data_IF_552672497518
#
_entry.id   IF_552672497518
#
_cell.length_a   1.000
_cell.length_b   1.000
_cell.length_c   1.000
_cell.angle_alpha   90.00
_cell.angle_beta   90.00
_cell.angle_gamma   90.00
#
_symmetry.space_group_name_H-M   'P 1'
#
loop_
_entity.id
_entity.type
_entity.pdbx_description
1 polymer ?
#
# COMPACT_ATOMS: atom_id res chain seq x y z
N UNK A 1 6.66 1.65 9.37
CA UNK A 1 5.60 2.49 10.22
C UNK A 1 4.07 1.60 9.49
N UNK A 2 3.68 1.25 8.35
CA UNK A 2 2.40 0.19 8.10
C UNK A 2 1.95 -0.44 9.39
N UNK A 3 2.80 -1.26 9.61
CA UNK A 3 2.59 -2.49 10.73
C UNK A 3 2.10 -1.44 12.20
N UNK A 4 2.51 -0.51 12.59
CA UNK A 4 1.75 0.40 13.45
C UNK A 4 0.57 1.09 12.94
N UNK A 5 0.38 1.46 11.56
CA UNK A 5 -0.76 2.64 11.30
C UNK A 5 -1.98 1.22 11.56
N UNK A 6 -1.74 0.00 10.69
CA UNK A 6 -2.83 -0.80 10.62
C UNK A 6 -3.13 -1.13 11.97
N UNK A 7 -2.37 -1.44 12.72
CA UNK A 7 -2.89 -2.12 14.06
C UNK A 7 -3.85 -1.15 14.78
N UNK A 8 -3.34 0.26 14.75
CA UNK A 8 -4.16 1.20 15.25
C UNK A 8 -5.52 1.76 14.36
N UNK A 9 -5.77 1.26 13.18
CA UNK A 9 -6.56 1.72 12.69
C UNK A 9 -7.63 0.56 11.83
N UNK A 10 -7.32 -0.37 11.90
CA UNK A 10 -8.11 -2.05 11.87
C UNK A 10 -9.14 -1.96 12.06
N UNK A 11 -9.38 -1.60 13.32
CA UNK A 11 -10.86 -1.50 14.02
C UNK A 11 -11.84 -0.61 13.17
N UNK A 12 -11.22 0.43 13.03
CA UNK A 12 -11.64 1.83 12.83
C UNK A 12 -12.36 2.07 10.58
N UNK A 13 -11.50 1.99 10.06
CA UNK A 13 -10.85 1.79 8.52
C UNK A 13 -10.71 0.99 8.12
N UNK A 14 -10.56 -0.26 8.58
CA UNK A 14 -10.14 -1.91 8.12
C UNK A 14 -8.68 -1.55 7.68
N UNK A 15 -7.73 -0.33 8.07
CA UNK A 15 -6.12 0.28 7.89
C UNK A 15 -5.70 0.13 6.44
N UNK A 16 -6.25 0.51 5.66
CA UNK A 16 -6.01 0.35 4.25
C UNK A 16 -4.85 1.19 4.17
N UNK A 17 -4.43 2.60 4.33
CA UNK A 17 -3.42 3.24 4.11
C UNK A 17 -2.89 3.45 2.92
N UNK A 18 -3.36 2.88 2.00
CA UNK A 18 -3.01 2.88 0.72
C UNK A 18 -4.10 2.61 -0.53
N UNK A 19 -3.97 3.26 -1.49
CA UNK A 19 -5.02 3.27 -2.87
C UNK A 19 -4.74 2.24 -3.69
N UNK A 20 -4.03 1.13 -3.74
CA UNK A 20 -4.15 -0.33 -3.80
C UNK A 20 -4.34 -1.21 -3.22
N UNK A 21 -4.52 -1.05 -2.15
CA UNK A 21 -4.87 -2.25 -0.92
C UNK A 21 -6.59 -1.72 -0.87
N UNK A 22 -6.56 -0.73 -1.00
CA UNK A 22 -8.23 -0.04 -1.14
C UNK A 22 -8.89 -0.75 -2.53
N UNK A 23 -8.36 -0.42 -3.65
CA UNK A 23 -9.00 -1.15 -4.57
C UNK A 23 -8.79 -2.07 -5.35
N UNK A 24 -7.88 -2.94 -4.33
CA UNK A 24 -7.93 -4.71 -4.08
C UNK A 24 -9.11 -5.08 -3.40
N UNK A 25 -8.88 -4.65 -2.23
CA UNK A 25 -10.37 -4.88 -1.44
C UNK A 25 -12.31 -4.56 -2.19
N UNK A 26 -12.07 -3.54 -3.43
CA UNK A 26 -13.24 -3.00 -3.42
C UNK A 26 -13.39 -4.52 -4.65
N UNK A 27 -12.68 -4.18 -5.55
CA UNK A 27 -12.18 -5.47 -6.70
C UNK A 27 -13.18 -7.45 -5.82
N UNK A 28 -12.82 -7.14 -5.06
CA UNK A 28 -12.89 -8.31 -4.22
C UNK A 28 -14.48 -7.99 -3.02
N UNK A 29 -15.16 -7.20 -3.86
CA UNK A 29 -16.44 -7.03 -2.84
C UNK A 29 -16.23 -6.87 -1.56
N UNK A 30 -14.96 -6.66 -0.84
CA UNK A 30 -15.21 -6.32 0.58
C UNK A 30 -15.11 -4.64 0.90
N UNK A 31 -15.46 -3.94 0.00
CA UNK A 31 -15.10 -2.35 0.18
C UNK A 31 -16.71 -1.89 -0.99
N UNK A 32 -17.59 -0.57 -0.63
CA UNK A 32 -18.39 -0.56 -1.61
C UNK A 32 -17.68 0.57 -2.09
N UNK A 33 -18.15 1.05 -3.73
CA UNK A 33 -17.74 1.45 -4.91
C UNK A 33 -17.41 3.27 -3.62
N UNK A 34 -18.03 4.10 -3.04
CA UNK A 34 -18.32 5.39 -2.78
C UNK A 34 -17.19 5.24 -1.36
N UNK A 35 -17.28 4.32 -0.54
CA UNK A 35 -15.81 3.78 0.40
C UNK A 35 -14.60 4.45 0.12
N UNK A 36 -14.73 3.15 -1.08
CA UNK A 36 -12.99 3.10 -1.92
C UNK A 36 -12.39 4.47 -2.20
N UNK A 37 -13.47 5.06 -3.68
CA UNK A 37 -12.99 6.51 -3.46
C UNK A 37 -13.12 7.53 -2.47
N UNK A 38 -13.70 7.71 -1.69
CA UNK A 38 -13.60 8.07 -0.26
C UNK A 38 -11.99 8.10 0.64
N UNK A 39 -11.53 6.61 0.47
CA UNK A 39 -10.70 6.17 1.64
C UNK A 39 -9.09 6.72 0.35
N UNK A 40 -9.34 6.98 -1.37
CA UNK A 40 -8.02 7.31 -1.92
C UNK A 40 -8.54 8.44 -1.98
N UNK A 41 -9.04 9.43 -1.95
CA UNK A 41 -8.98 10.74 -1.68
C UNK A 41 -8.57 11.26 -0.12
N UNK A 42 -8.90 10.67 0.61
CA UNK A 42 -8.41 10.93 1.89
C UNK A 42 -6.79 10.38 1.94
N UNK A 43 -6.47 9.48 1.14
CA UNK A 43 -4.98 8.81 1.75
C UNK A 43 -4.03 9.98 0.92
N UNK A 44 -4.78 10.28 -0.27
CA UNK A 44 -3.93 11.27 -0.96
C UNK A 44 -3.70 12.06 -0.36
N UNK A 45 -4.50 13.36 0.00
CA UNK A 45 -4.98 14.13 0.87
C UNK A 45 -3.92 14.19 2.18
N UNK A 46 -3.61 13.60 3.17
CA UNK A 46 -3.05 12.79 4.17
C UNK A 46 -1.13 12.85 3.53
N UNK A 47 -1.46 11.94 2.55
CA UNK A 47 0.02 11.92 1.92
C UNK A 47 0.49 13.55 1.38
N UNK A 48 -0.46 14.05 0.86
CA UNK A 48 0.70 15.59 0.53
C UNK A 48 0.59 16.45 2.15
N UNK A 49 -0.46 16.32 2.94
CA UNK A 49 0.16 16.82 4.08
C UNK A 49 1.29 16.54 4.71
N UNK A 50 0.72 14.56 4.80
CA UNK A 50 2.46 14.68 5.40
C UNK A 50 3.85 15.23 5.21
N UNK A 51 4.04 14.77 3.73
CA UNK A 51 5.09 15.14 2.83
C UNK A 51 5.25 17.13 3.02
N UNK A 52 4.49 17.41 3.19
CA UNK A 52 4.39 19.32 3.43
C UNK A 52 5.09 19.65 4.54
N UNK A 53 4.58 18.48 5.46
CA UNK A 53 4.86 18.97 7.23
C UNK A 53 7.10 18.65 7.12
N UNK A 54 7.36 17.62 6.29
CA UNK A 54 8.84 16.99 5.96
C UNK A 54 9.37 18.49 5.26
N UNK A 55 8.54 18.72 4.38
CA UNK A 55 9.23 20.26 3.65
C UNK A 55 9.11 21.30 4.53
N UNK A 56 8.42 21.45 4.88
CA UNK A 56 8.41 22.93 6.25
C UNK A 56 9.84 22.51 7.39
N UNK A 57 9.78 21.28 7.90
CA UNK A 57 10.50 20.73 8.99
C UNK A 57 12.24 21.43 8.28
N UNK A 58 12.63 20.27 7.12
CA UNK A 58 13.72 20.29 6.68
C UNK A 58 13.83 20.40 5.15
N UNK A 59 13.37 22.09 4.32
CA UNK A 59 13.44 22.10 3.46
C UNK A 59 14.39 22.59 2.77
N UNK A 60 15.67 22.83 2.78
CA UNK A 60 16.87 22.64 2.07
C UNK A 60 17.20 21.17 1.98
N UNK A 61 17.22 20.34 3.01
CA UNK A 61 17.70 19.16 2.82
C UNK A 61 16.54 18.37 2.04
N UNK A 62 15.73 18.63 2.11
CA UNK A 62 14.16 17.61 1.04
C UNK A 62 14.52 17.95 -0.39
N UNK A 63 14.52 19.67 -0.69
CA UNK A 63 14.76 19.73 -2.27
C UNK A 63 15.96 19.42 -2.22
N UNK A 64 17.51 19.29 -1.76
CA UNK A 64 18.32 19.05 -2.60
C UNK A 64 18.25 17.54 -2.50
N UNK A 65 18.05 16.55 -1.98
CA UNK A 65 17.73 14.78 -1.94
C UNK A 65 16.51 14.71 -2.44
N UNK A 66 15.78 15.08 -2.81
CA UNK A 66 14.85 14.22 -4.08
C UNK A 66 13.52 14.21 -3.35
N UNK A 67 13.31 15.14 -2.49
CA UNK A 67 12.11 15.37 -2.02
C UNK A 67 11.69 13.91 -1.21
N UNK A 68 12.07 12.62 -1.36
CA UNK A 68 11.35 11.45 -1.16
C UNK A 68 10.71 10.66 -2.45
N UNK A 69 10.61 11.65 -3.15
CA UNK A 69 9.84 10.98 -4.50
C UNK A 69 10.39 9.75 -5.17
N UNK A 70 9.42 8.95 -5.73
CA UNK A 70 9.43 7.98 -6.56
C UNK A 70 9.86 8.60 -7.97
N UNK A 71 10.68 8.01 -8.32
CA UNK A 71 11.63 8.04 -9.60
C UNK A 71 12.14 6.59 -10.49
N UNK A 72 12.17 6.52 -11.81
CA UNK A 72 12.95 5.35 -11.94
C UNK A 72 14.78 5.70 -11.80
N UNK A 73 15.00 4.76 -11.17
CA UNK A 73 16.70 4.72 -10.92
C UNK A 73 17.58 4.83 -12.33
N UNK A 74 18.57 5.50 -12.47
CA UNK A 74 19.55 5.27 -13.33
C UNK A 74 19.62 4.07 -13.67
N UNK A 75 20.07 3.70 -15.16
CA UNK A 75 20.56 2.45 -15.12
C UNK A 75 18.88 0.91 -15.65
N UNK A 76 18.40 1.62 -14.98
CA UNK A 76 16.70 0.63 -15.57
C UNK A 76 15.97 1.30 -16.57
N UNK A 77 15.46 0.86 -17.43
CA UNK A 77 14.27 1.00 -17.98
C UNK A 77 12.89 0.79 -17.68
N UNK A 78 12.06 2.01 -17.83
CA UNK A 78 10.08 2.25 -17.48
C UNK A 78 9.90 0.92 -17.43
N UNK A 79 9.98 0.20 -18.37
CA UNK A 79 9.34 -1.52 -18.12
C UNK A 79 10.17 -2.23 -17.06
N UNK A 80 11.06 -2.04 -16.39
CA UNK A 80 11.68 -2.84 -15.54
C UNK A 80 10.90 -1.88 -14.03
N UNK A 81 10.72 -0.65 -13.95
CA UNK A 81 9.99 -0.21 -13.01
C UNK A 81 8.49 -0.34 -12.77
N UNK A 82 8.43 -0.14 -13.69
CA UNK A 82 6.87 -1.08 -14.13
C UNK A 82 6.60 -2.31 -12.88
N UNK A 83 7.36 -3.57 -14.06
CA UNK A 83 7.77 -4.48 -13.62
C UNK A 83 7.64 -4.66 -11.78
N UNK A 84 8.72 -4.29 -11.92
CA UNK A 84 9.17 -4.00 -10.24
C UNK A 84 7.93 -4.08 -9.17
N UNK A 85 7.30 -2.37 -9.50
CA UNK A 85 5.76 -1.68 -9.07
C UNK A 85 4.99 -3.39 -8.91
N UNK A 86 4.84 -3.76 -10.02
CA UNK A 86 3.29 -4.57 -10.24
C UNK A 86 3.62 -5.67 -9.25
N UNK A 87 5.35 -6.25 -9.01
CA UNK A 87 5.23 -7.49 -8.57
C UNK A 87 5.03 -7.37 -7.27
N UNK A 88 5.97 -5.74 -6.98
CA UNK A 88 6.16 -5.69 -5.25
C UNK A 88 4.20 -5.74 -4.77
N UNK A 89 3.55 -5.27 -5.17
CA UNK A 89 1.93 -4.59 -4.93
C UNK A 89 1.69 -5.94 -4.59
N UNK A 90 1.89 -6.75 -5.87
CA UNK A 90 1.27 -8.06 -5.80
C UNK A 90 1.41 -8.55 -4.17
N UNK A 91 2.52 -8.34 -3.87
CA UNK A 91 3.17 -9.64 -2.63
C UNK A 91 2.02 -8.77 -1.73
N UNK A 92 2.40 -7.55 -1.56
CA UNK A 92 1.97 -6.53 -0.65
C UNK A 92 0.27 -6.59 -0.88
N UNK A 93 -0.37 -6.75 -1.85
CA UNK A 93 -2.28 -7.09 -1.75
C UNK A 93 -2.80 -8.61 -1.25
N UNK A 94 -1.51 -9.44 -2.06
CA UNK A 94 -1.54 -10.80 -1.59
C UNK A 94 -1.49 -11.08 -0.08
N UNK A 95 -0.51 -10.60 0.53
CA UNK A 95 -0.32 -10.66 2.12
C UNK A 95 -1.39 -9.86 3.15
N UNK A 96 -2.30 -8.77 2.09
CA UNK A 96 -3.36 -8.04 2.75
C UNK A 96 -4.77 -8.99 2.73
N UNK A 97 -4.87 -9.32 1.57
CA UNK A 97 -5.87 -10.67 1.19
C UNK A 97 -5.85 -11.96 2.63
N UNK A 98 -4.69 -12.93 2.89
CA UNK A 98 -4.31 -13.64 3.73
C UNK A 98 -4.25 -13.37 5.10
N UNK A 99 -4.67 -12.02 5.49
CA UNK A 99 -4.33 -11.36 6.97
C UNK A 99 -5.69 -10.96 7.27
N UNK A 100 -6.58 -10.77 6.03
CA UNK A 100 -7.95 -10.49 6.94
C UNK A 100 -8.36 -11.68 7.60
N UNK A 101 -9.33 -10.96 8.65
CA UNK A 101 -10.01 -12.10 9.96
C UNK A 101 -11.53 -12.24 8.76
N UNK A 102 -11.77 -13.51 8.70
CA UNK A 102 -12.76 -13.51 7.97
C UNK A 102 -14.05 -13.43 9.06
N UNK A 103 -14.13 -13.11 9.85
CA UNK A 103 -14.88 -13.07 11.27
C UNK A 103 -14.86 -12.09 12.05
N UNK A 104 -14.05 -11.03 11.63
CA UNK A 104 -14.47 -9.53 12.32
C UNK A 104 -14.20 -8.78 10.98
N UNK A 105 -14.79 -7.96 11.32
CA UNK A 105 -15.31 -6.33 10.43
C UNK A 105 -14.96 -5.09 11.36
N UNK A 106 -14.14 -3.97 10.43
CA UNK A 106 -14.04 -2.98 11.56
C UNK A 106 -15.57 -2.15 11.43
N UNK A 107 -15.62 -0.83 12.64
CA UNK A 107 -16.78 -0.30 13.12
C UNK A 107 -17.77 -0.24 12.21
N UNK A 108 -18.87 -0.72 12.87
CA UNK A 108 -19.64 -0.28 11.97
C UNK A 108 -20.33 -0.43 10.10
N UNK A 109 -19.36 -1.53 9.81
CA UNK A 109 -18.80 -2.09 8.60
C UNK A 109 -18.62 -3.78 8.17
N UNK A 110 -18.77 -3.93 7.12
CA UNK A 110 -18.31 -4.72 6.27
C UNK A 110 -16.58 -4.82 5.90
N UNK A 111 -16.03 -4.06 6.39
CA UNK A 111 -14.60 -3.91 5.67
C UNK A 111 -14.05 -5.27 6.53
N UNK A 112 -12.59 -5.86 6.31
CA UNK A 112 -12.65 -6.76 6.59
C UNK A 112 -11.23 -6.44 8.15
N UNK A 113 -11.14 -6.56 9.30
CA UNK A 113 -10.02 -6.24 9.92
C UNK A 113 -8.67 -6.95 9.82
N UNK A 114 -7.53 -6.28 9.66
CA UNK A 114 -6.48 -6.85 9.20
C UNK A 114 -5.66 -7.57 10.25
N UNK A 115 -4.77 -8.41 9.86
CA UNK A 115 -3.12 -8.98 11.00
C UNK A 115 -2.01 -7.30 10.46
N UNK A 116 -2.23 -6.90 11.71
CA UNK A 116 -0.86 -5.88 10.90
C UNK A 116 0.41 -6.14 10.43
N UNK A 117 0.94 -7.01 11.39
CA UNK A 117 2.19 -7.70 11.52
C UNK A 117 3.02 -8.48 9.84
N UNK A 118 2.30 -9.32 9.32
CA UNK A 118 2.44 -9.74 7.90
C UNK A 118 2.21 -8.43 6.81
N UNK A 119 1.59 -7.41 7.06
CA UNK A 119 1.35 -6.86 6.22
C UNK A 119 2.60 -5.73 6.37
N UNK A 120 3.02 -5.07 7.46
CA UNK A 120 4.26 -4.51 7.39
C UNK A 120 5.24 -5.04 7.48
N UNK A 121 5.70 -6.44 7.40
CA UNK A 121 6.69 -7.20 7.18
C UNK A 121 6.93 -7.59 5.56
N UNK A 122 5.61 -7.76 5.01
CA UNK A 122 5.48 -7.61 3.51
C UNK A 122 5.98 -6.07 2.66
N UNK A 123 5.50 -5.28 3.49
CA UNK A 123 6.35 -3.68 2.87
C UNK A 123 7.66 -3.82 2.95
N UNK A 124 8.02 -3.76 4.45
CA UNK A 124 9.33 -3.87 4.38
C UNK A 124 10.74 -4.99 3.43
N UNK A 125 10.14 -6.06 3.09
CA UNK A 125 10.47 -7.21 2.30
C UNK A 125 10.37 -6.06 0.93
N UNK A 126 9.41 -5.97 0.60
CA UNK A 126 9.62 -5.17 -0.82
C UNK A 126 10.25 -3.83 -0.69
N UNK A 127 10.22 -3.32 -0.24
CA UNK A 127 11.20 -2.21 0.05
C UNK A 127 12.81 -2.59 0.16
N UNK A 128 13.07 -3.66 0.50
CA UNK A 128 14.60 -3.65 0.84
C UNK A 128 15.06 -4.44 -0.50
N UNK A 129 13.84 -4.72 -1.95
CA UNK A 129 13.86 -5.78 -3.06
C UNK A 129 14.05 -4.34 -4.13
N UNK A 130 12.88 -3.24 -3.71
CA UNK A 130 12.75 -2.15 -5.03
C UNK A 130 13.03 -0.94 -4.78
N UNK A 131 13.60 -0.55 -3.44
CA UNK A 131 14.28 0.67 -3.33
C UNK A 131 15.59 1.14 -4.07
N UNK A 132 16.81 0.20 -4.96
CA UNK A 132 17.32 0.37 -5.77
C UNK A 132 16.86 0.90 -7.04
N UNK A 133 15.74 0.59 -7.03
CA UNK A 133 14.90 0.40 -8.66
C UNK A 133 14.04 1.57 -9.14
N UNK A 134 13.21 1.65 -7.67
CA UNK A 134 11.93 3.10 -7.89
C UNK A 134 11.78 3.97 -6.61
N UNK A 135 13.06 3.69 -6.04
CA UNK A 135 12.72 4.12 -3.97
C UNK A 135 11.40 3.24 -3.66
N UNK A 136 10.67 2.49 -4.27
CA UNK A 136 9.74 1.47 -3.79
C UNK A 136 8.47 2.32 -3.80
N UNK A 137 7.32 2.21 -4.72
CA UNK A 137 6.46 3.07 -4.58
C UNK A 137 5.11 2.19 -4.15
N UNK A 138 4.70 1.42 -4.55
CA UNK A 138 3.70 0.28 -4.34
C UNK A 138 2.41 0.83 -3.36
N UNK A 139 2.16 1.96 -3.50
CA UNK A 139 1.36 2.73 -2.54
C UNK A 139 1.15 4.07 -3.36
N UNK A 140 -0.04 4.51 -4.36
CA UNK A 140 -0.07 5.39 -5.36
C UNK A 140 -0.09 6.47 -4.61
N UNK A 141 -1.14 7.15 -3.11
CA UNK A 141 -1.45 8.13 -2.28
C UNK A 141 0.23 8.46 -1.62
N UNK A 142 1.29 7.39 -1.22
CA UNK A 142 2.34 7.61 -0.81
C UNK A 142 3.26 8.43 -1.96
N UNK A 143 3.26 7.71 -3.63
CA UNK A 143 3.60 8.50 -4.47
C UNK A 143 3.23 9.75 -5.42
N UNK A 144 2.06 10.33 -5.02
CA UNK A 144 1.56 11.39 -5.31
C UNK A 144 1.65 12.14 -4.06
N UNK A 145 1.75 11.81 -3.03
CA UNK A 145 2.19 13.21 -2.39
C UNK A 145 3.26 13.56 -2.24
N UNK A 146 4.22 12.97 -2.45
CA UNK A 146 6.09 13.37 -2.50
C UNK A 146 6.08 14.05 -4.38
N UNK A 147 5.28 13.57 -5.15
CA UNK A 147 5.54 14.07 -6.45
C UNK A 147 4.65 15.85 -6.20
N UNK A 148 3.77 15.90 -5.62
CA UNK A 148 3.05 16.84 -5.36
C UNK A 148 3.59 18.09 -4.87
N UNK A 149 4.70 17.68 -3.74
CA UNK A 149 5.46 18.56 -2.84
C UNK A 149 6.27 19.07 -3.50
N UNK A 150 7.06 18.08 -4.08
CA UNK A 150 8.36 17.86 -4.39
C UNK A 150 8.75 18.50 -5.75
N UNK A 151 7.48 18.30 -6.68
CA UNK A 151 7.29 19.38 -7.75
C UNK A 151 8.60 18.92 -8.33
N UNK A 152 9.13 17.97 -9.26
CA UNK A 152 9.97 17.97 -10.20
C UNK A 152 9.50 17.37 -11.68
N UNK A 153 10.25 17.63 -12.68
CA UNK A 153 10.10 17.16 -13.63
C UNK A 153 10.07 15.69 -14.20
N UNK A 154 11.33 15.09 -13.63
CA UNK A 154 11.41 13.52 -13.63
C UNK A 154 10.34 12.91 -12.76
N UNK A 155 10.17 13.41 -11.63
CA UNK A 155 9.31 12.90 -10.54
C UNK A 155 7.69 12.46 -11.51
N UNK A 156 7.22 13.51 -12.07
CA UNK A 156 5.97 13.49 -12.84
C UNK A 156 6.14 12.84 -14.00
N UNK A 157 6.93 13.39 -14.96
CA UNK A 157 7.54 11.94 -16.11
C UNK A 157 7.43 10.47 -15.86
N UNK A 158 7.82 10.23 -14.83
CA UNK A 158 7.98 8.54 -14.51
C UNK A 158 6.64 7.95 -13.10
N UNK A 159 5.89 9.43 -13.03
CA UNK A 159 4.56 9.32 -12.26
C UNK A 159 3.62 8.32 -12.55
N UNK A 160 2.97 7.84 -13.47
CA UNK A 160 2.24 7.22 -14.23
C UNK A 160 2.39 5.40 -13.71
N UNK A 161 3.76 5.37 -13.75
CA UNK A 161 4.15 4.19 -12.91
C UNK A 161 4.06 3.56 -11.50
N UNK A 162 3.54 4.51 -10.99
CA UNK A 162 3.15 4.16 -9.37
C UNK A 162 1.70 4.48 -9.28
N UNK A 163 1.25 4.44 -10.09
CA UNK A 163 -0.71 4.37 -10.27
C UNK A 163 -0.62 3.02 -11.09
N UNK A 164 -0.45 2.66 -11.94
CA UNK A 164 -0.83 1.79 -13.14
C UNK A 164 -0.30 0.43 -12.38
N UNK A 165 1.25 0.58 -12.34
CA UNK A 165 1.80 -1.03 -11.61
C UNK A 165 1.37 -1.12 -10.17
N UNK A 166 1.35 -0.25 -9.17
CA UNK A 166 0.43 -1.03 -8.15
C UNK A 166 -0.99 -1.33 -8.13
N UNK A 167 -2.10 -0.65 -8.94
CA UNK A 167 -3.32 -1.05 -9.61
C UNK A 167 -3.33 -2.40 -10.11
N UNK A 168 -2.55 -2.66 -10.87
CA UNK A 168 -2.20 -4.10 -11.69
C UNK A 168 -2.08 -5.13 -11.16
N UNK A 169 -0.58 -4.85 -9.77
CA UNK A 169 -0.44 -5.83 -9.14
C UNK A 169 -1.63 -6.17 -8.29
N UNK A 170 -2.53 -5.45 -7.67
CA UNK A 170 -3.55 -5.39 -6.55
C UNK A 170 -4.58 -6.15 -7.56
N UNK A 171 -5.06 -6.00 -8.31
CA UNK A 171 -5.85 -6.98 -9.46
C UNK A 171 -5.46 -7.96 -9.75
N UNK A 172 -4.07 -8.14 -9.73
CA UNK A 172 -3.81 -9.49 -9.97
C UNK A 172 -3.83 -10.21 -8.55
N UNK A 173 -3.57 -9.98 -7.81
CA UNK A 173 -3.54 -10.62 -6.00
C UNK A 173 -4.61 -10.66 -5.80
N UNK A 174 -5.66 -10.04 -5.86
CA UNK A 174 -7.36 -9.84 -6.03
C UNK A 174 -7.85 -11.33 -6.90
N UNK A 175 -7.44 -11.64 -7.99
CA UNK A 175 -7.75 -12.40 -8.98
C UNK A 175 -7.30 -13.84 -8.23
N UNK A 176 -6.15 -13.45 -8.03
CA UNK A 176 -5.22 -14.57 -7.42
C UNK A 176 -5.97 -15.59 -5.91
N UNK A 177 -6.27 -14.63 -5.05
CA UNK A 177 -6.57 -15.14 -3.66
C UNK A 177 -8.17 -15.17 -4.03
N UNK A 178 -8.70 -14.88 -4.89
CA UNK A 178 -10.25 -14.94 -5.26
C UNK A 178 -10.26 -16.36 -5.78
N UNK A 179 -10.07 -16.11 -6.97
CA UNK A 179 -10.61 -17.27 -8.30
C UNK A 179 -9.59 -18.38 -7.93
N UNK A 180 -8.39 -18.33 -7.89
CA UNK A 180 -7.22 -19.11 -8.15
C UNK A 180 -7.27 -20.10 -6.96
N UNK A 181 -7.02 -19.49 -5.48
CA UNK A 181 -7.06 -20.47 -4.69
C UNK A 181 -8.45 -20.50 -3.94
N UNK A 182 -9.17 -19.88 -3.90
CA UNK A 182 -10.99 -19.79 -3.47
C UNK A 182 -10.34 -19.33 -2.44
N UNK A 183 -9.76 -18.86 -1.51
CA UNK A 183 -9.01 -19.18 0.14
C UNK A 183 -10.48 -17.90 0.96
N UNK A 184 -11.00 -17.57 0.34
CA UNK A 184 -12.24 -16.47 0.68
C UNK A 184 -12.46 -16.57 2.52
N UNK A 185 -12.86 -17.81 2.45
CA UNK A 185 -12.82 -18.33 3.59
C UNK A 185 -11.87 -18.86 4.88
N UNK A 186 -10.72 -18.81 4.16
CA UNK A 186 -9.31 -19.11 4.89
C UNK A 186 -8.63 -18.17 6.05
N UNK A 187 -8.73 -18.45 7.15
CA UNK A 187 -7.90 -17.52 8.04
C UNK A 187 -6.63 -18.26 8.29
N UNK A 188 -5.92 -17.32 8.02
CA UNK A 188 -4.44 -17.57 8.53
C UNK A 188 -4.05 -17.29 9.82
N UNK A 189 -3.38 -18.31 10.69
CA UNK A 189 -3.28 -18.53 11.84
C UNK A 189 -1.56 -17.40 12.18
N UNK A 190 -2.04 -16.64 12.96
CA UNK A 190 -0.64 -15.61 13.55
C UNK A 190 0.17 -16.29 14.22
N UNK A 191 1.42 -15.71 14.43
CA UNK A 191 2.50 -16.56 14.60
C UNK A 191 2.37 -16.84 16.31
N UNK A 192 1.71 -16.21 16.83
CA UNK A 192 1.69 -16.60 18.39
C UNK A 192 0.61 -17.21 19.06
N UNK A 193 0.29 -18.51 18.81
CA UNK A 193 -0.50 -19.60 19.85
C UNK A 193 -0.22 -18.53 21.32
N UNK A 194 -1.41 -18.37 21.98
CA UNK A 194 -1.52 -18.44 23.39
C UNK A 194 -2.00 -19.54 23.76
N UNK A 195 -1.41 -20.36 23.85
CA UNK A 195 -1.84 -21.79 25.32
C UNK A 195 -2.74 -21.07 25.96
N UNK A 196 -3.61 -21.45 26.05
CA UNK A 196 -5.41 -21.37 27.18
C UNK A 196 -4.74 -21.53 28.06
N UNK A 197 -3.71 -21.78 28.71
CA UNK A 197 -3.36 -22.92 30.23
C UNK A 197 -1.72 -22.28 30.87
N UNK A 198 -1.48 -20.53 30.76
CA UNK A 198 -1.11 -19.96 31.86
C UNK A 198 -1.90 -18.94 32.25
#
# INVERSE_FOLDING_TARGET
MIFILVYCTAGISGGHINPAVTFGLFLARKVSLIRAVSYMIAQCLGAICGVGLVKAFMHNPYNRLGGGANTVAPGYNKGTALGAEIIGTFVLVYTVFSATDPKRSARDSHVPVLAPLPIGFAVFMVHLATIPITGTGINPARSFGAAVIFNNGKAWDDHWIFWVGPFLGALAAAIYHQYILRAQAAKALGSFRSNPTN
#
